data_IF_433602141752
#
_entry.id   IF_433602141752
#
_cell.length_a   1.000
_cell.length_b   1.000
_cell.length_c   1.000
_cell.angle_alpha   90.00
_cell.angle_beta   90.00
_cell.angle_gamma   90.00
#
_symmetry.space_group_name_H-M   'P 1'
#
loop_
_entity.id
_entity.type
_entity.pdbx_description
1 polymer ?
#
# COMPACT_ATOMS: atom_id res chain seq x y z
N UNK A 1 5.78 -6.82 21.81
CA UNK A 1 6.77 -6.66 20.03
C UNK A 1 6.68 -5.55 19.17
N UNK A 2 7.45 -4.85 19.08
CA UNK A 2 7.75 -3.65 18.41
C UNK A 2 6.87 -3.61 16.71
N UNK A 3 6.58 -2.63 16.76
CA UNK A 3 5.70 -1.62 15.41
C UNK A 3 6.96 -1.95 14.36
N UNK A 4 7.10 -2.08 13.14
CA UNK A 4 7.71 -1.67 12.37
C UNK A 4 7.14 -1.45 11.25
N UNK A 5 7.51 0.54 10.37
CA UNK A 5 6.69 0.98 9.15
C UNK A 5 8.00 1.05 8.19
N UNK A 6 7.28 0.13 6.86
CA UNK A 6 8.04 0.08 5.55
C UNK A 6 7.66 1.05 4.57
N UNK A 7 8.25 1.51 4.41
CA UNK A 7 8.22 2.93 3.72
C UNK A 7 9.12 3.11 2.25
N UNK A 8 8.49 2.84 1.22
CA UNK A 8 9.03 3.41 -0.21
C UNK A 8 9.44 4.96 -0.50
N UNK A 9 11.41 4.94 -0.34
CA UNK A 9 12.02 6.14 -0.83
C UNK A 9 11.30 6.75 -1.81
N UNK A 10 10.67 6.38 -2.46
CA UNK A 10 10.29 6.70 -3.74
C UNK A 10 9.14 7.52 -3.89
N UNK A 11 8.51 7.25 -2.29
CA UNK A 11 7.45 8.09 -2.14
C UNK A 11 7.59 9.41 -1.36
N UNK A 12 8.13 10.51 -1.72
CA UNK A 12 8.62 11.34 -1.08
C UNK A 12 7.12 12.59 -0.54
N UNK A 13 6.41 12.70 -0.54
CA UNK A 13 5.27 13.50 -0.23
C UNK A 13 4.19 12.85 0.45
N UNK A 14 4.60 11.61 1.32
CA UNK A 14 4.10 10.96 2.88
C UNK A 14 3.91 11.80 3.85
N UNK A 15 2.57 12.01 4.16
CA UNK A 15 2.08 13.72 4.86
C UNK A 15 2.56 12.43 6.51
N UNK A 16 2.82 13.62 7.50
CA UNK A 16 2.91 13.08 8.72
C UNK A 16 1.27 12.55 9.74
N UNK A 17 0.33 13.18 8.80
CA UNK A 17 -0.60 13.03 9.32
C UNK A 17 -1.51 11.98 8.81
N UNK A 18 -0.90 11.19 7.59
CA UNK A 18 -1.52 9.89 7.62
C UNK A 18 -0.94 9.01 8.06
N UNK A 19 0.30 9.16 8.43
CA UNK A 19 1.20 8.54 8.81
C UNK A 19 0.64 7.77 10.53
N UNK A 20 0.74 9.05 11.40
CA UNK A 20 -0.02 8.81 12.82
C UNK A 20 -1.55 8.35 12.38
N UNK A 21 -2.69 8.75 11.55
CA UNK A 21 -3.75 7.76 11.02
C UNK A 21 -3.89 6.29 11.15
N UNK A 22 -2.52 6.17 10.38
CA UNK A 22 -2.13 4.60 9.77
C UNK A 22 -2.24 3.90 11.23
N UNK A 23 -1.18 4.78 12.29
CA UNK A 23 -1.00 3.70 13.59
C UNK A 23 -2.33 4.09 14.31
N UNK A 24 -3.05 5.18 14.27
CA UNK A 24 -4.17 5.18 15.39
C UNK A 24 -5.11 4.60 14.93
N UNK A 25 -5.22 3.84 13.59
CA UNK A 25 -6.33 2.83 13.03
C UNK A 25 -6.10 1.68 13.61
N UNK A 26 -4.85 1.67 12.98
CA UNK A 26 -4.45 -0.14 13.26
C UNK A 26 -4.71 -0.28 14.95
N UNK A 27 -4.31 0.58 15.97
CA UNK A 27 -4.24 0.85 17.22
C UNK A 27 -5.56 0.36 17.28
N UNK A 28 -6.88 1.42 17.27
CA UNK A 28 -8.16 1.73 17.47
C UNK A 28 -8.97 -0.08 17.37
N UNK A 29 -8.55 -0.35 16.09
CA UNK A 29 -9.25 -1.87 15.57
C UNK A 29 -8.82 -2.91 16.37
N UNK A 30 -7.76 -3.37 16.63
CA UNK A 30 -6.70 -4.24 17.27
C UNK A 30 -6.16 -4.71 16.11
N UNK A 31 -5.91 -4.10 14.79
CA UNK A 31 -5.76 -5.00 14.08
C UNK A 31 -4.54 -5.10 13.86
N UNK A 32 -4.22 -6.85 13.28
CA UNK A 32 -2.69 -6.99 12.68
C UNK A 32 -1.93 -5.99 12.11
N UNK A 33 -2.45 -5.18 11.66
CA UNK A 33 -1.33 -4.06 10.80
C UNK A 33 -2.08 -3.19 9.67
N UNK A 34 -1.48 -2.66 9.24
CA UNK A 34 -2.50 -1.87 7.65
C UNK A 34 -1.68 -1.31 6.80
N UNK A 35 -2.07 -0.56 6.09
CA UNK A 35 -1.52 -0.06 4.70
C UNK A 35 -2.05 1.60 4.86
N UNK A 36 -1.41 2.50 3.82
CA UNK A 36 -1.65 3.56 3.47
C UNK A 36 -2.78 2.87 1.87
N UNK A 37 -3.71 3.30 1.97
CA UNK A 37 -4.15 2.87 0.35
C UNK A 37 -5.11 4.05 0.04
N UNK A 38 -5.95 4.45 -1.49
CA UNK A 38 -6.66 4.80 -2.04
C UNK A 38 -7.62 4.28 -2.45
N UNK A 39 -8.84 4.49 -2.35
CA UNK A 39 -10.03 4.12 -3.35
C UNK A 39 -9.77 4.26 -4.90
N UNK A 40 -10.03 3.32 -5.83
CA UNK A 40 -10.05 3.40 -6.99
C UNK A 40 -11.02 4.12 -7.64
N UNK A 41 -10.87 5.56 -8.67
CA UNK A 41 -11.81 6.77 -8.98
C UNK A 41 -12.20 6.00 -10.53
N UNK A 42 -11.12 5.59 -11.02
CA UNK A 42 -11.59 6.07 -12.64
C UNK A 42 -11.76 3.83 -13.17
N UNK A 43 -12.75 4.07 -14.20
CA UNK A 43 -13.43 2.73 -14.14
C UNK A 43 -12.25 1.97 -14.37
N UNK A 44 -12.26 0.79 -14.25
CA UNK A 44 -11.43 -0.39 -14.20
C UNK A 44 -11.45 -1.33 -15.31
N UNK A 45 -10.77 -1.78 -15.93
CA UNK A 45 -10.94 -2.40 -17.13
C UNK A 45 -10.00 -3.39 -17.27
N UNK A 46 -10.23 -5.43 -17.20
CA UNK A 46 -9.60 -6.34 -17.19
C UNK A 46 -8.93 -6.53 -18.62
N UNK A 47 -7.76 -6.52 -18.73
CA UNK A 47 -7.45 -6.52 -20.31
C UNK A 47 -7.07 -8.19 -20.52
N UNK A 48 -7.41 -8.95 -21.90
CA UNK A 48 -6.43 -9.96 -21.74
C UNK A 48 -5.08 -10.26 -22.70
N UNK A 49 -4.53 -10.97 -23.17
CA UNK A 49 -3.12 -11.44 -23.42
C UNK A 49 -2.69 -10.55 -24.34
N UNK A 50 -3.46 -9.66 -25.43
CA UNK A 50 -3.51 -9.10 -26.57
C UNK A 50 -3.87 -7.45 -26.20
N UNK A 51 -4.14 -7.02 -25.15
CA UNK A 51 -4.67 -5.46 -24.90
C UNK A 51 -6.04 -5.64 -24.95
N UNK A 52 -6.77 -5.88 -25.14
CA UNK A 52 -8.03 -6.45 -25.41
C UNK A 52 -8.84 -5.82 -24.44
N UNK A 53 -10.29 -5.13 -24.19
CA UNK A 53 -10.86 -5.26 -23.26
C UNK A 53 -11.82 -6.89 -22.76
N UNK A 54 -11.43 -7.44 -21.79
CA UNK A 54 -12.32 -8.33 -21.35
C UNK A 54 -13.65 -7.90 -20.86
N UNK A 55 -13.33 -7.11 -19.61
CA UNK A 55 -14.43 -6.70 -19.04
C UNK A 55 -14.22 -5.89 -18.11
N UNK A 56 -14.99 -4.65 -17.73
CA UNK A 56 -15.29 -3.93 -16.44
C UNK A 56 -15.34 -4.34 -15.17
N UNK A 57 -14.50 -3.79 -14.44
CA UNK A 57 -14.11 -4.47 -12.97
C UNK A 57 -15.16 -3.75 -11.83
N UNK A 58 -15.75 -4.67 -11.33
CA UNK A 58 -16.42 -3.13 -9.98
C UNK A 58 -15.02 -3.04 -8.99
N UNK A 59 -15.48 -1.32 -8.83
CA UNK A 59 -14.07 -0.51 -8.12
C UNK A 59 -14.31 -0.25 -6.91
N UNK A 60 -15.58 -0.53 -6.72
CA UNK A 60 -16.32 -0.17 -5.09
C UNK A 60 -15.38 -0.72 -4.05
N UNK A 61 -14.74 -1.48 -3.81
CA UNK A 61 -13.72 -1.99 -2.57
C UNK A 61 -12.65 -2.28 -3.52
N UNK A 62 -12.06 -1.49 -4.70
CA UNK A 62 -10.75 -1.48 -5.26
C UNK A 62 -9.89 -0.63 -4.74
N UNK A 63 -8.74 -0.77 -4.08
CA UNK A 63 -7.41 0.14 -3.75
C UNK A 63 -6.55 0.13 -3.98
N UNK A 64 -5.92 1.27 -4.39
CA UNK A 64 -4.30 1.49 -4.46
C UNK A 64 -3.65 1.32 -2.92
N UNK A 65 -2.91 0.09 -3.11
CA UNK A 65 -1.94 0.50 -2.07
C UNK A 65 -0.77 1.06 -2.00
N UNK A 66 -0.62 1.92 -0.86
CA UNK A 66 0.43 2.92 -1.20
C UNK A 66 1.50 2.23 0.23
N UNK A 67 2.53 3.28 0.54
CA UNK A 67 2.54 2.92 1.99
C UNK A 67 3.15 4.37 2.76
N UNK A 68 3.31 4.39 4.22
CA UNK A 68 3.55 3.23 4.99
C UNK A 68 2.66 1.73 5.39
N UNK A 69 3.50 0.56 5.29
CA UNK A 69 2.96 -0.14 5.51
C UNK A 69 3.31 -0.75 7.10
N UNK A 70 2.00 -0.48 8.00
CA UNK A 70 3.09 -1.15 9.45
C UNK A 70 2.12 -2.78 10.21
N UNK A 71 2.84 -3.09 10.60
CA UNK A 71 3.20 -4.17 11.12
C UNK A 71 3.85 -4.71 12.26
N UNK A 72 3.31 -5.42 13.21
CA UNK A 72 4.69 -5.96 14.32
C UNK A 72 5.65 -6.31 13.02
N UNK A 73 6.85 -6.42 13.72
CA UNK A 73 8.30 -6.68 13.09
C UNK A 73 8.71 -8.51 13.12
N UNK A 74 7.84 -8.75 14.60
CA UNK A 74 7.95 -10.38 14.55
C UNK A 74 6.97 -11.18 13.42
N UNK A 75 5.89 -10.73 13.32
CA UNK A 75 4.94 -11.51 12.12
C UNK A 75 5.30 -10.97 10.33
N UNK A 76 5.36 -10.20 10.24
CA UNK A 76 6.08 -9.52 9.28
C UNK A 76 7.20 -10.01 8.55
N UNK A 77 8.21 -10.27 9.47
CA UNK A 77 9.41 -11.22 9.12
C UNK A 77 9.48 -12.22 8.97
N UNK A 78 8.50 -13.12 9.94
CA UNK A 78 8.29 -14.22 9.80
C UNK A 78 7.03 -14.57 8.23
N UNK A 79 6.69 -13.86 8.04
CA UNK A 79 5.44 -13.70 6.69
C UNK A 79 6.41 -13.64 5.58
N UNK A 80 7.52 -12.53 5.69
CA UNK A 80 8.26 -12.27 4.29
C UNK A 80 9.20 -13.68 4.41
N UNK A 81 10.01 -14.28 5.62
CA UNK A 81 10.91 -15.31 5.30
C UNK A 81 10.61 -16.37 4.94
N UNK A 82 8.74 -16.76 4.96
CA UNK A 82 8.16 -18.08 4.80
C UNK A 82 7.91 -17.74 3.41
N UNK A 83 7.64 -16.56 2.81
CA UNK A 83 7.31 -16.47 1.39
C UNK A 83 8.28 -16.66 0.26
N UNK A 84 9.81 -16.32 1.56
CA UNK A 84 11.19 -16.60 0.85
C UNK A 84 11.57 -18.34 0.46
N UNK A 85 11.24 -18.79 1.47
CA UNK A 85 11.45 -20.40 1.69
C UNK A 85 10.63 -21.04 0.37
N UNK A 86 9.28 -20.33 0.43
CA UNK A 86 8.64 -21.15 -0.74
C UNK A 86 8.48 -20.96 -2.25
N UNK A 87 9.45 -19.64 -2.37
CA UNK A 87 10.26 -19.49 -3.70
C UNK A 87 9.14 -18.32 -4.24
N UNK A 88 8.42 -17.51 -3.72
CA UNK A 88 6.94 -16.83 -4.07
C UNK A 88 7.60 -15.55 -4.12
N UNK A 89 7.28 -14.70 -4.83
CA UNK A 89 7.43 -13.41 -5.21
C UNK A 89 6.40 -12.56 -4.13
N UNK A 90 6.46 -11.84 -3.32
CA UNK A 90 6.21 -10.60 -2.71
C UNK A 90 6.15 -9.25 -2.83
N UNK A 91 4.96 -8.67 -3.11
CA UNK A 91 5.03 -7.52 -4.27
C UNK A 91 5.43 -5.60 -2.91
N UNK A 92 4.85 -6.42 -2.27
CA UNK A 92 4.75 -5.50 -0.71
C UNK A 92 4.60 -6.47 0.47
N UNK A 93 4.93 -5.40 1.85
CA UNK A 93 4.17 -6.31 3.11
C UNK A 93 3.11 -7.04 3.18
N UNK A 94 2.18 -5.99 2.86
CA UNK A 94 0.51 -6.79 3.51
C UNK A 94 0.53 -8.05 1.94
N UNK A 95 0.97 -8.30 0.82
CA UNK A 95 1.20 -9.46 0.60
C UNK A 95 1.77 -10.74 1.55
N UNK A 96 2.62 -10.40 1.65
CA UNK A 96 3.21 -11.19 2.45
C UNK A 96 2.69 -11.90 3.47
N UNK A 97 1.77 -11.09 4.54
CA UNK A 97 1.19 -11.12 5.67
C UNK A 97 -0.51 -11.78 5.16
N UNK A 98 -1.13 -11.24 4.05
CA UNK A 98 -2.35 -12.02 3.14
C UNK A 98 -2.06 -13.45 3.16
N UNK A 99 -0.63 -14.33 3.01
CA UNK A 99 -0.29 -15.63 2.15
C UNK A 99 -0.46 -15.97 4.04
N UNK A 100 -0.23 -15.53 4.98
CA UNK A 100 -0.42 -15.99 6.48
C UNK A 100 -1.29 -16.32 6.66
N UNK A 101 -2.66 -15.86 5.90
CA UNK A 101 -4.24 -15.80 6.47
C UNK A 101 -4.68 -14.24 7.12
N UNK A 102 -3.36 -13.42 7.24
CA UNK A 102 -3.88 -12.16 8.05
C UNK A 102 -4.69 -11.10 6.62
N UNK A 103 -5.01 -10.34 7.59
CA UNK A 103 -5.88 -9.09 7.07
C UNK A 103 -6.12 -7.84 7.31
N UNK A 104 -4.78 -7.47 6.54
CA UNK A 104 -4.04 -5.92 7.15
C UNK A 104 -5.20 -5.01 6.87
N UNK A 105 -5.27 -3.58 7.50
CA UNK A 105 -6.03 -2.66 7.27
C UNK A 105 -5.84 -2.03 6.37
N UNK A 106 -6.93 -1.49 5.54
CA UNK A 106 -6.70 -0.42 4.33
C UNK A 106 -7.32 0.45 4.87
N UNK A 107 -6.31 1.59 5.60
CA UNK A 107 -6.35 3.25 6.55
C UNK A 107 -6.31 4.37 4.46
N UNK A 108 -7.23 5.13 4.69
CA UNK A 108 -7.53 5.91 3.51
C UNK A 108 -6.17 6.74 3.63
N UNK A 109 -5.42 7.04 2.52
CA UNK A 109 -4.30 8.07 2.63
C UNK A 109 -4.13 9.11 1.96
N UNK A 110 -4.06 10.05 1.81
CA UNK A 110 -3.60 11.42 0.48
C UNK A 110 -3.25 10.99 -0.47
N UNK A 111 -4.08 11.13 -1.92
CA UNK A 111 -3.49 10.66 -3.05
C UNK A 111 -2.71 11.34 -3.85
N UNK A 112 -2.10 12.56 -3.00
CA UNK A 112 -0.69 13.07 -3.37
C UNK A 112 0.58 12.27 -2.64
N UNK A 113 0.10 11.50 -2.09
CA UNK A 113 1.60 10.46 -2.01
C UNK A 113 1.63 9.37 -3.35
N UNK A 114 2.05 10.27 -3.54
CA UNK A 114 2.57 9.61 -5.57
C UNK A 114 3.61 8.43 -5.45
N UNK A 115 4.18 7.73 -5.79
CA UNK A 115 5.32 7.11 -6.44
C UNK A 115 6.02 7.58 -7.44
N UNK A 116 7.08 7.95 -7.44
CA UNK A 116 7.80 8.37 -8.33
C UNK A 116 8.68 7.47 -9.36
N UNK A 117 7.60 6.98 -10.47
CA UNK A 117 8.32 6.12 -11.27
C UNK A 117 8.45 6.48 -12.77
N UNK A 118 8.00 7.50 -12.98
CA UNK A 118 8.41 8.37 -14.54
C UNK A 118 9.22 9.36 -14.42
N UNK A 119 10.00 10.31 -15.46
CA UNK A 119 10.13 11.76 -15.37
C UNK A 119 9.69 12.77 -14.93
N UNK A 120 8.10 12.48 -15.39
CA UNK A 120 6.96 13.30 -15.04
C UNK A 120 6.65 13.83 -13.67
N UNK A 121 6.77 12.33 -13.06
CA UNK A 121 6.50 12.60 -11.40
C UNK A 121 7.08 13.68 -10.43
N UNK A 122 8.29 14.10 -11.60
CA UNK A 122 9.12 14.99 -10.19
C UNK A 122 8.44 15.80 -10.56
N UNK A 123 7.98 16.43 -11.57
CA UNK A 123 7.39 17.87 -11.19
C UNK A 123 6.58 17.82 -10.34
N UNK A 124 5.08 16.72 -10.61
CA UNK A 124 4.18 16.79 -9.83
C UNK A 124 4.14 16.50 -8.08
N UNK A 125 5.48 15.61 -7.71
CA UNK A 125 6.06 16.04 -6.95
C UNK A 125 6.68 17.08 -6.10
N UNK A 126 6.77 17.76 -7.33
CA UNK A 126 7.83 19.19 -6.66
C UNK A 126 6.62 20.07 -5.95
N UNK A 127 5.42 20.04 -7.13
CA UNK A 127 3.80 20.76 -7.03
C UNK A 127 3.54 20.32 -5.15
N UNK A 128 3.22 19.30 -5.02
CA UNK A 128 2.74 18.60 -4.04
C UNK A 128 3.06 19.09 -2.91
N UNK A 129 4.84 18.46 -2.70
CA UNK A 129 5.37 19.38 -1.79
C UNK A 129 5.30 20.73 -1.42
N UNK A 130 5.57 21.53 -2.35
CA UNK A 130 5.64 23.27 -2.03
C UNK A 130 3.42 23.32 -0.99
N UNK A 131 2.72 22.42 -1.48
CA UNK A 131 1.29 22.40 -0.79
C UNK A 131 1.10 21.87 0.16
N UNK A 132 1.70 21.25 0.81
CA UNK A 132 1.76 20.49 2.04
C UNK A 132 2.03 21.30 3.29
#
# INVERSE_FOLDING_TARGET
QDWVLVHDVARPCVRADDVRKLIRQVEQFDAVGGILANQVRDTMKRGNRINQIEATVDRSQLWHALTPQLFRLGDLRRAIESALDEGLLVTDESAAMERLGHHPLLVEGMHDNIKITHPLDLALTELYIQRQ
#
